data_IF_823134710623
#
_entry.id   IF_823134710623
#
_cell.length_a   1.000
_cell.length_b   1.000
_cell.length_c   1.000
_cell.angle_alpha   90.00
_cell.angle_beta   90.00
_cell.angle_gamma   90.00
#
_symmetry.space_group_name_H-M   'P 1'
#
loop_
_entity.id
_entity.type
_entity.pdbx_description
1 polymer ?
#
# COMPACT_ATOMS: atom_id res chain seq x y z
N UNK A 1 -7.02 -21.09 12.85
CA UNK A 1 -6.78 -19.85 12.53
C UNK A 1 -6.25 -18.76 11.84
N UNK A 2 -7.97 -17.81 11.43
CA UNK A 2 -7.27 -17.41 10.64
C UNK A 2 -6.43 -16.02 9.92
N UNK A 3 -5.77 -16.14 8.57
CA UNK A 3 -4.57 -15.99 8.34
C UNK A 3 -4.57 -15.00 7.45
N UNK A 4 -4.31 -13.26 8.01
CA UNK A 4 -3.78 -12.33 7.19
C UNK A 4 -2.35 -11.95 6.60
N UNK A 5 -2.96 -11.27 4.90
CA UNK A 5 -1.46 -11.10 4.70
C UNK A 5 -1.71 -9.73 4.63
N UNK A 6 -0.15 -8.99 5.10
CA UNK A 6 -0.58 -7.00 4.73
C UNK A 6 0.43 -7.11 3.91
N UNK A 7 0.36 -5.57 2.55
CA UNK A 7 1.31 -5.55 2.13
C UNK A 7 1.16 -4.02 1.75
N UNK A 8 2.01 -3.01 1.59
CA UNK A 8 2.17 -1.97 1.27
C UNK A 8 3.69 -1.48 1.63
N UNK A 9 3.28 -0.02 1.75
CA UNK A 9 5.38 0.81 1.59
C UNK A 9 5.75 1.17 3.11
N UNK A 10 6.35 1.97 3.20
CA UNK A 10 6.60 2.31 4.25
C UNK A 10 5.90 2.51 5.76
N UNK A 11 4.75 3.12 5.16
CA UNK A 11 3.33 3.60 6.16
C UNK A 11 2.90 1.99 6.81
N UNK A 12 2.58 1.29 6.04
CA UNK A 12 2.06 -0.31 6.04
C UNK A 12 2.85 -0.88 6.77
N UNK A 13 4.71 -0.66 6.73
CA UNK A 13 5.57 -1.24 7.65
C UNK A 13 5.99 -0.74 8.99
N UNK A 14 5.22 0.58 9.15
CA UNK A 14 5.91 1.59 10.57
C UNK A 14 7.13 1.71 10.46
N UNK A 15 7.87 2.32 9.56
CA UNK A 15 8.97 2.51 9.11
C UNK A 15 10.00 3.50 10.60
N UNK A 16 8.96 3.85 10.89
CA UNK A 16 9.27 5.23 12.16
C UNK A 16 8.45 5.34 13.36
N UNK A 17 7.88 3.92 13.49
CA UNK A 17 7.45 3.90 14.66
C UNK A 17 7.53 2.17 15.13
N UNK A 18 7.48 2.06 16.61
CA UNK A 18 7.34 0.37 17.63
C UNK A 18 6.04 -0.13 16.72
N UNK A 19 5.31 0.78 15.82
CA UNK A 19 3.97 -0.63 15.62
C UNK A 19 3.62 0.09 14.39
N UNK A 20 2.57 -0.75 13.62
CA UNK A 20 2.25 -0.12 12.39
C UNK A 20 0.50 -0.35 12.47
N UNK A 21 -0.01 0.34 11.24
CA UNK A 21 -1.33 0.23 11.09
C UNK A 21 -2.37 -0.97 10.93
N UNK A 22 -1.14 -2.30 9.69
CA UNK A 22 -1.60 -3.05 9.40
C UNK A 22 -1.81 -4.60 10.70
N UNK A 23 -0.43 -4.37 11.30
CA UNK A 23 -0.20 -5.28 12.28
C UNK A 23 -1.62 -5.20 13.79
N UNK A 24 -1.85 -3.75 13.61
CA UNK A 24 -2.53 -3.72 14.79
C UNK A 24 -4.46 -3.83 14.39
N UNK A 25 -4.56 -3.30 12.89
CA UNK A 25 -5.72 -4.31 12.46
C UNK A 25 -5.95 -5.83 12.85
N UNK A 26 -4.46 -6.83 12.14
CA UNK A 26 -4.82 -8.09 12.63
C UNK A 26 -5.18 -8.19 14.12
N UNK A 27 -3.98 -7.62 14.88
CA UNK A 27 -4.25 -8.21 16.31
C UNK A 27 -5.82 -7.78 16.64
N UNK A 28 -6.43 -6.55 16.40
CA UNK A 28 -7.71 -6.54 17.14
C UNK A 28 -8.85 -7.67 16.76
N UNK A 29 -8.85 -8.39 15.39
CA UNK A 29 -9.21 -9.38 14.65
C UNK A 29 -8.93 -10.78 15.39
N UNK A 30 -7.79 -10.58 16.21
CA UNK A 30 -7.74 -11.84 16.73
C UNK A 30 -7.39 -13.07 15.88
N UNK A 31 -6.43 -11.98 14.75
CA UNK A 31 -6.07 -12.96 13.43
C UNK A 31 -4.46 -13.70 13.67
N UNK A 32 -3.99 -14.51 12.98
CA UNK A 32 -2.31 -14.41 12.89
C UNK A 32 -2.32 -13.84 11.25
N UNK A 33 -0.92 -13.10 11.62
CA UNK A 33 -0.49 -12.40 10.27
C UNK A 33 0.47 -12.14 9.76
N UNK A 34 0.68 -12.16 8.52
CA UNK A 34 2.35 -11.75 7.70
C UNK A 34 2.12 -10.18 7.29
N UNK A 35 3.17 -9.70 7.56
CA UNK A 35 3.05 -8.07 7.35
C UNK A 35 4.48 -8.40 6.57
N UNK A 36 4.50 -8.18 4.92
CA UNK A 36 5.30 -7.93 3.79
C UNK A 36 6.09 -6.98 3.56
N UNK A 37 5.07 -6.01 4.05
CA UNK A 37 5.16 -4.41 3.35
C UNK A 37 6.93 -4.17 3.16
N UNK A 38 7.09 -3.61 2.35
CA UNK A 38 8.71 -2.74 2.12
C UNK A 38 8.57 -1.36 1.82
N UNK A 39 9.66 -0.74 2.66
CA UNK A 39 10.17 0.60 2.87
C UNK A 39 10.52 0.97 1.26
N UNK A 40 10.16 2.31 0.85
CA UNK A 40 10.24 3.00 -0.72
C UNK A 40 9.71 1.78 -2.03
N UNK A 41 9.19 0.64 -1.10
CA UNK A 41 8.42 0.21 -2.66
C UNK A 41 7.25 0.90 -3.27
N UNK A 42 7.07 0.35 -4.52
CA UNK A 42 5.84 0.88 -5.67
C UNK A 42 4.67 0.06 -5.46
N UNK A 43 4.22 1.04 -6.43
CA UNK A 43 2.87 -0.06 -6.62
C UNK A 43 2.88 -1.28 -7.06
N UNK A 44 3.78 -1.23 -8.43
CA UNK A 44 4.28 -2.65 -8.62
C UNK A 44 4.57 -3.77 -7.97
N UNK A 45 5.70 -3.19 -7.10
CA UNK A 45 5.96 -4.12 -6.21
C UNK A 45 5.81 -4.66 -5.12
N UNK A 46 4.33 -4.12 -4.76
CA UNK A 46 3.50 -4.70 -3.65
C UNK A 46 2.16 -5.64 -4.16
N UNK A 47 1.90 -5.19 -5.49
CA UNK A 47 1.21 -6.36 -6.62
C UNK A 47 2.08 -7.47 -6.61
N UNK A 48 2.83 -7.38 -6.99
CA UNK A 48 3.99 -8.65 -7.14
C UNK A 48 4.33 -9.57 -6.38
N UNK A 49 4.98 -8.78 -4.98
CA UNK A 49 5.35 -9.83 -3.90
C UNK A 49 4.04 -9.79 -3.21
N UNK A 50 2.53 -9.27 -3.17
CA UNK A 50 1.88 -10.56 -2.48
C UNK A 50 1.02 -11.41 -3.69
N UNK A 51 1.23 -11.36 -4.78
CA UNK A 51 1.36 -13.08 -5.72
C UNK A 51 2.00 -13.41 -5.33
N UNK A 52 3.29 -12.97 -5.61
CA UNK A 52 4.64 -14.24 -5.40
C UNK A 52 4.39 -14.73 -3.37
N UNK A 53 4.36 -14.07 -3.10
CA UNK A 53 3.88 -14.52 -1.23
C UNK A 53 3.02 -15.73 -0.95
N UNK A 54 1.57 -15.06 -2.05
CA UNK A 54 0.67 -16.06 -1.68
C UNK A 54 0.73 -17.75 -2.70
N UNK A 55 1.57 -17.53 -3.98
CA UNK A 55 2.23 -18.56 -4.04
C UNK A 55 3.23 -19.41 -3.48
N UNK A 56 3.65 -19.17 -3.23
CA UNK A 56 5.31 -19.50 -2.41
C UNK A 56 4.42 -20.12 -1.06
N UNK A 57 3.68 -19.68 -0.31
CA UNK A 57 3.43 -19.55 1.14
C UNK A 57 2.37 -20.25 1.22
N UNK A 58 1.30 -20.01 -0.15
CA UNK A 58 -0.01 -20.52 0.27
C UNK A 58 -1.21 -19.45 0.76
N UNK A 59 -2.51 -19.60 0.45
CA UNK A 59 -3.89 -18.79 0.51
C UNK A 59 -3.87 -18.00 1.69
N UNK A 60 -3.66 -17.46 1.99
CA UNK A 60 -4.35 -16.11 3.52
C UNK A 60 -5.67 -16.30 3.43
N UNK A 61 -6.59 -16.29 4.65
CA UNK A 61 -7.74 -15.89 4.89
C UNK A 61 -7.77 -14.79 4.48
N UNK A 62 -7.20 -13.38 4.38
CA UNK A 62 -7.36 -11.77 4.01
C UNK A 62 -6.84 -11.57 3.60
N UNK A 63 -6.41 -10.25 3.15
CA UNK A 63 -5.57 -9.41 2.12
C UNK A 63 -5.97 -8.07 2.58
N UNK A 64 -4.92 -7.22 3.30
CA UNK A 64 -4.78 -6.15 3.30
C UNK A 64 -3.53 -5.55 2.85
N UNK A 65 -4.00 -4.58 1.64
CA UNK A 65 -3.22 -3.36 0.66
C UNK A 65 -3.45 -2.47 1.33
N UNK A 66 -1.73 -1.78 1.55
CA UNK A 66 -2.64 -0.16 1.29
C UNK A 66 -1.41 0.21 0.41
N UNK A 67 -2.17 0.99 -0.50
CA UNK A 67 -1.30 1.45 -2.17
C UNK A 67 -0.68 3.19 -1.70
N UNK A 68 0.20 2.77 -2.25
CA UNK A 68 1.33 3.66 -2.13
C UNK A 68 1.25 5.33 -3.11
N UNK A 69 2.89 5.93 -3.12
CA UNK A 69 2.80 7.08 -3.84
C UNK A 69 2.72 6.07 -5.74
N UNK A 70 2.38 7.39 -6.63
CA UNK A 70 1.95 6.79 -8.13
C UNK A 70 3.08 6.93 -9.05
N UNK A 71 4.04 7.77 -8.23
CA UNK A 71 5.49 8.19 -8.76
C UNK A 71 6.51 6.45 -8.76
N UNK A 72 6.36 5.68 -8.21
CA UNK A 72 7.37 4.76 -7.21
C UNK A 72 7.14 3.59 -8.00
N UNK A 73 8.41 3.41 -9.08
CA UNK A 73 8.36 2.10 -9.81
C UNK A 73 9.49 0.91 -9.21
N UNK A 74 9.32 -0.11 -9.74
CA UNK A 74 10.47 -0.81 -9.88
C UNK A 74 11.72 -0.98 -10.81
N UNK A 75 13.00 -0.98 -10.94
CA UNK A 75 13.82 -1.28 -12.14
C UNK A 75 14.79 -2.28 -12.11
N UNK A 76 15.27 -2.84 -12.85
CA UNK A 76 16.55 -3.74 -12.83
C UNK A 76 17.45 -3.15 -12.88
N UNK A 77 18.30 -2.86 -11.84
CA UNK A 77 20.15 -2.80 -11.39
C UNK A 77 21.06 -3.68 -11.66
N UNK A 78 21.86 -3.51 -12.38
CA UNK A 78 22.81 -5.27 -12.48
C UNK A 78 22.12 -6.41 -11.65
N UNK A 79 20.92 -6.67 -12.49
CA UNK A 79 20.57 -7.74 -12.16
C UNK A 79 19.87 -8.21 -11.28
N UNK A 80 19.65 -7.07 -9.75
CA UNK A 80 18.90 -6.81 -8.86
C UNK A 80 17.58 -5.75 -9.08
N UNK A 81 16.47 -6.47 -8.45
CA UNK A 81 15.29 -5.41 -8.10
C UNK A 81 15.96 -4.07 -7.41
N UNK A 82 15.58 -2.99 -7.89
CA UNK A 82 16.07 -1.66 -7.22
C UNK A 82 14.28 -1.21 -7.21
N UNK A 83 14.03 -0.35 -6.31
CA UNK A 83 13.48 0.50 -5.82
C UNK A 83 14.05 1.70 -6.14
N UNK A 84 12.75 2.63 -6.98
CA UNK A 84 12.69 4.18 -7.17
C UNK A 84 11.88 4.63 -5.99
N UNK A 85 11.98 5.85 -5.64
CA UNK A 85 11.29 6.58 -4.75
C UNK A 85 11.30 8.37 -5.13
N UNK A 86 10.99 9.32 -5.28
CA UNK A 86 11.64 10.98 -4.57
C UNK A 86 12.64 10.95 -4.02
N UNK A 87 13.55 11.56 -4.13
CA UNK A 87 14.73 11.70 -3.42
C UNK A 87 15.39 11.17 -3.02
N UNK A 88 15.46 9.45 -3.68
CA UNK A 88 15.89 8.12 -3.01
C UNK A 88 17.83 8.34 -3.64
N UNK A 89 18.64 8.49 -2.18
CA UNK A 89 19.93 8.16 -2.39
C UNK A 89 20.65 6.83 -2.47
N UNK A 90 21.97 6.66 -2.72
CA UNK A 90 22.83 5.70 -2.99
C UNK A 90 24.16 5.80 -2.87
N UNK A 91 25.03 4.54 -2.22
CA UNK A 91 26.44 5.02 -2.09
C UNK A 91 26.74 4.73 -3.25
N UNK A 92 26.43 3.45 -4.45
CA UNK A 92 26.74 3.15 -5.86
C UNK A 92 26.64 4.42 -6.25
N UNK A 93 27.83 5.46 -6.74
CA UNK A 93 27.67 6.34 -7.72
C UNK A 93 27.06 6.39 -9.40
N UNK A 94 27.39 5.33 -9.43
CA UNK A 94 26.31 5.30 -11.13
C UNK A 94 24.88 4.79 -10.44
N UNK A 95 24.63 4.49 -9.43
CA UNK A 95 23.00 4.05 -9.56
C UNK A 95 22.62 5.57 -8.89
N UNK A 96 23.12 6.27 -8.03
CA UNK A 96 23.17 7.64 -7.39
C UNK A 96 22.79 8.76 -8.80
N UNK A 97 23.72 8.71 -10.03
CA UNK A 97 23.32 9.24 -11.13
C UNK A 97 22.58 9.00 -11.64
N UNK A 98 21.73 7.71 -11.52
CA UNK A 98 20.74 6.96 -12.68
C UNK A 98 19.25 7.52 -11.65
N UNK A 99 19.62 7.80 -10.66
CA UNK A 99 18.06 8.17 -9.68
C UNK A 99 18.05 9.54 -9.75
N UNK A 100 19.08 10.61 -10.39
CA UNK A 100 18.84 12.08 -10.24
C UNK A 100 18.27 11.84 -12.07
N UNK A 101 18.75 10.77 -12.80
CA UNK A 101 18.20 10.70 -14.24
C UNK A 101 16.79 10.44 -14.14
N UNK A 102 16.22 9.55 -13.49
CA UNK A 102 15.05 9.14 -13.07
C UNK A 102 14.07 10.07 -12.37
N UNK A 103 14.67 10.46 -11.73
CA UNK A 103 13.52 12.19 -11.22
C UNK A 103 13.25 13.40 -11.86
N UNK A 104 14.54 13.57 -13.22
CA UNK A 104 13.92 14.48 -13.79
C UNK A 104 13.26 14.18 -15.37
N UNK A 105 13.35 12.29 -15.46
CA UNK A 105 13.01 12.34 -17.11
C UNK A 105 12.23 11.01 -17.02
N UNK A 106 11.77 10.53 -15.95
CA UNK A 106 10.85 9.17 -15.89
C UNK A 106 9.82 8.71 -14.84
N UNK A 107 10.00 10.05 -13.55
CA UNK A 107 9.12 10.02 -12.45
C UNK A 107 8.12 10.75 -13.10
N UNK A 108 7.16 10.25 -13.47
CA UNK A 108 5.49 10.56 -13.80
C UNK A 108 4.81 10.14 -12.68
N UNK A 109 3.40 11.48 -12.09
CA UNK A 109 2.45 10.61 -11.23
C UNK A 109 1.37 10.55 -11.99
N UNK A 110 1.40 11.12 -13.28
CA UNK A 110 0.07 10.16 -14.36
C UNK A 110 0.09 8.91 -14.58
N UNK A 111 0.96 9.10 -15.35
CA UNK A 111 1.70 7.71 -15.76
C UNK A 111 1.53 6.87 -14.90
N UNK A 112 2.41 7.25 -13.60
CA UNK A 112 2.22 6.10 -12.04
C UNK A 112 1.02 5.89 -12.04
N UNK A 113 -0.43 6.56 -11.66
CA UNK A 113 -1.33 6.64 -11.37
C UNK A 113 -2.24 5.82 -12.35
N UNK A 114 -2.12 6.21 -13.74
CA UNK A 114 -2.53 4.85 -14.62
C UNK A 114 -1.97 3.30 -14.54
N UNK A 115 -0.57 3.32 -13.96
CA UNK A 115 -0.41 1.88 -13.75
C UNK A 115 -0.82 1.38 -12.76
N UNK A 116 -1.16 2.23 -11.28
CA UNK A 116 -1.44 1.87 -10.28
C UNK A 116 -2.89 1.15 -10.25
N UNK A 117 -3.82 1.89 -11.56
CA UNK A 117 -5.32 1.60 -11.61
C UNK A 117 -5.05 -0.28 -11.93
N UNK A 118 -4.28 -0.23 -13.05
CA UNK A 118 -4.26 -1.41 -13.78
C UNK A 118 -3.89 -2.67 -12.61
N UNK A 119 -2.58 -2.12 -11.91
CA UNK A 119 -2.26 -3.13 -10.61
C UNK A 119 -3.10 -3.02 -9.78
N UNK A 120 -3.83 -2.14 -9.19
CA UNK A 120 -4.93 -2.40 -8.59
C UNK A 120 -6.00 -3.52 -8.98
N UNK A 121 -6.56 -3.29 -10.04
CA UNK A 121 -7.58 -4.12 -11.01
C UNK A 121 -6.84 -5.73 -11.05
N UNK A 122 -5.56 -5.52 -11.15
CA UNK A 122 -4.82 -7.23 -11.82
C UNK A 122 -5.12 -8.20 -10.45
N UNK A 123 -4.50 -6.98 -9.17
CA UNK A 123 -4.46 -7.55 -7.65
C UNK A 123 -6.11 -8.69 -7.12
N UNK A 124 -7.01 -7.39 -7.68
CA UNK A 124 -8.23 -8.14 -7.18
C UNK A 124 -8.79 -8.79 -8.04
N UNK A 125 -8.33 -9.24 -9.72
CA UNK A 125 -9.07 -10.09 -10.31
C UNK A 125 -7.90 -11.96 -9.68
N UNK A 126 -6.85 -11.27 -9.36
CA UNK A 126 -5.93 -12.17 -8.66
C UNK A 126 -6.75 -12.89 -7.71
N UNK A 127 -7.08 -12.11 -6.49
CA UNK A 127 -7.86 -12.35 -4.86
C UNK A 127 -8.65 -13.02 -5.52
N UNK A 128 -9.92 -12.47 -6.38
CA UNK A 128 -11.26 -12.83 -6.70
C UNK A 128 -11.03 -14.06 -6.96
N UNK A 129 -10.37 -14.60 -8.01
CA UNK A 129 -9.85 -15.82 -8.41
C UNK A 129 -9.60 -16.45 -7.69
N UNK A 130 -8.96 -16.61 -7.01
CA UNK A 130 -8.59 -17.45 -5.67
C UNK A 130 -9.20 -17.62 -4.56
N UNK A 131 -10.32 -16.81 -4.39
CA UNK A 131 -11.77 -16.95 -3.44
C UNK A 131 -10.25 -16.69 -2.05
N UNK A 132 -10.22 -15.00 -2.25
CA UNK A 132 -9.13 -14.40 -0.89
C UNK A 132 -10.09 -13.31 -1.17
N UNK A 133 -10.67 -13.11 0.22
CA UNK A 133 -11.20 -11.72 0.27
C UNK A 133 -9.68 -11.03 0.72
N UNK A 134 -10.42 -9.47 0.79
CA UNK A 134 -9.25 -8.45 0.52
C UNK A 134 -10.07 -7.21 0.93
N UNK A 135 -9.04 -6.07 1.68
CA UNK A 135 -9.57 -4.67 1.45
C UNK A 135 -7.93 -3.83 0.82
N UNK A 136 -8.86 -3.10 0.06
CA UNK A 136 -7.67 -2.11 -0.27
C UNK A 136 -7.97 -0.61 0.66
N UNK A 137 -6.89 0.09 0.58
CA UNK A 137 -6.88 1.48 0.76
C UNK A 137 -5.46 1.71 0.31
N UNK A 138 -5.77 3.51 0.06
CA UNK A 138 -5.01 4.45 -0.37
C UNK A 138 -4.05 4.45 0.69
N UNK A 139 -2.32 4.50 0.94
CA UNK A 139 -1.94 4.41 1.78
C UNK A 139 -1.62 6.22 2.25
N UNK A 140 -1.09 6.55 0.86
CA UNK A 140 -0.41 8.12 0.60
C UNK A 140 -1.23 8.71 -0.33
N UNK A 141 -1.25 8.43 -1.55
CA UNK A 141 -1.95 9.11 -2.45
C UNK A 141 -3.50 8.46 -2.91
N UNK A 142 -4.01 9.72 -3.16
CA UNK A 142 -5.84 9.11 -3.59
C UNK A 142 -5.90 9.08 -5.00
N UNK A 143 -6.96 8.61 -5.49
CA UNK A 143 -7.93 8.65 -6.98
C UNK A 143 -8.09 10.05 -6.72
N UNK A 144 -7.90 10.72 -7.52
CA UNK A 144 -9.19 12.05 -7.59
C UNK A 144 -10.60 11.22 -8.16
N UNK A 145 -11.83 12.23 -7.38
CA UNK A 145 -13.04 11.80 -7.73
C UNK A 145 -13.18 12.26 -9.35
N UNK A 146 -12.86 12.69 -10.04
CA UNK A 146 -12.77 13.21 -11.39
C UNK A 146 -11.77 12.10 -12.14
N UNK A 147 -11.12 11.52 -11.55
CA UNK A 147 -10.41 10.10 -12.63
C UNK A 147 -11.58 8.75 -12.52
N UNK A 148 -11.56 9.08 -14.46
CA UNK A 148 -12.47 7.89 -14.39
C UNK A 148 -12.48 6.93 -15.83
N UNK A 149 -10.76 6.58 -15.71
CA UNK A 149 -10.63 5.56 -16.81
C UNK A 149 -11.43 4.63 -16.91
N UNK A 150 -11.40 3.85 -17.61
CA UNK A 150 -12.30 2.73 -17.88
C UNK A 150 -12.16 1.20 -17.05
N UNK A 151 -10.67 1.11 -16.59
CA UNK A 151 -10.23 0.22 -15.57
C UNK A 151 -10.83 0.72 -14.65
N UNK A 152 -10.92 2.10 -13.64
CA UNK A 152 -11.29 2.50 -12.94
C UNK A 152 -12.57 1.93 -12.60
N UNK A 153 -13.89 1.49 -13.32
CA UNK A 153 -15.15 1.49 -13.57
C UNK A 153 -15.33 0.08 -13.26
N UNK A 154 -14.18 -0.84 -13.18
CA UNK A 154 -13.87 -2.15 -13.28
C UNK A 154 -13.53 -2.71 -11.35
N UNK A 155 -13.30 -1.64 -10.67
CA UNK A 155 -12.62 -1.70 -9.64
C UNK A 155 -13.56 -2.33 -8.83
N UNK A 156 -13.58 -2.71 -7.36
CA UNK A 156 -14.55 -3.46 -6.62
C UNK A 156 -14.97 -2.53 -5.73
N UNK A 157 -14.84 -1.38 -5.33
CA UNK A 157 -15.08 -0.18 -4.68
C UNK A 157 -15.73 -0.56 -3.01
N UNK A 158 -16.72 -2.05 -3.08
CA UNK A 158 -17.31 -2.03 -2.32
C UNK A 158 -15.74 -2.64 -1.23
N UNK A 159 -15.02 -3.17 -1.50
CA UNK A 159 -13.80 -3.90 -0.87
C UNK A 159 -12.62 -2.72 -0.93
N UNK A 160 -12.78 -1.02 -1.03
CA UNK A 160 -11.80 -0.21 -1.19
C UNK A 160 -11.97 1.34 0.10
N UNK A 161 -11.67 0.94 0.97
CA UNK A 161 -11.43 1.61 2.01
C UNK A 161 -11.29 3.25 1.40
N UNK A 162 -12.14 4.22 1.38
CA UNK A 162 -11.59 5.76 1.30
C UNK A 162 -11.36 5.53 -0.36
N UNK A 163 -11.47 5.44 -1.23
CA UNK A 163 -10.95 5.40 -2.67
C UNK A 163 -10.28 7.13 -3.19
N UNK A 164 -10.76 8.11 -2.82
CA UNK A 164 -10.82 9.13 -3.09
C UNK A 164 -9.92 10.25 -2.01
N UNK A 165 -9.57 9.38 -1.09
CA UNK A 165 -8.50 9.94 -0.22
C UNK A 165 -7.30 9.14 0.17
N UNK A 166 -6.67 9.53 1.01
CA UNK A 166 -5.61 8.69 1.25
C UNK A 166 -5.78 8.50 3.21
N UNK A 167 -5.25 7.54 3.59
CA UNK A 167 -5.48 7.09 4.82
C UNK A 167 -4.71 7.80 6.15
N UNK A 168 -3.26 8.73 5.18
CA UNK A 168 -2.51 8.95 5.70
C UNK A 168 -2.84 10.95 5.79
N UNK A 169 -3.51 11.29 5.01
CA UNK A 169 -4.18 12.53 4.74
C UNK A 169 -5.15 12.53 5.61
N UNK A 170 -6.32 11.63 5.77
CA UNK A 170 -7.35 11.61 6.89
C UNK A 170 -6.65 11.89 8.19
N UNK A 171 -5.40 11.09 8.81
CA UNK A 171 -5.18 11.24 10.11
C UNK A 171 -4.56 11.99 9.93
N UNK A 172 -4.22 12.79 9.04
CA UNK A 172 -2.99 14.12 9.16
C UNK A 172 -4.00 15.23 9.35
N UNK A 173 -5.52 15.08 8.97
CA UNK A 173 -6.80 16.40 9.27
C UNK A 173 -7.12 15.83 10.83
N UNK A 174 -6.86 15.00 11.18
CA UNK A 174 -7.13 14.86 12.98
C UNK A 174 -5.77 14.96 13.80
N UNK A 175 -4.84 14.80 13.32
CA UNK A 175 -3.73 14.84 14.43
C UNK A 175 -2.85 15.55 13.67
N UNK A 176 -2.71 16.99 14.43
CA UNK A 176 -1.50 18.05 14.17
C UNK A 176 0.23 17.95 14.58
N UNK A 177 0.17 16.74 15.35
CA UNK A 177 1.64 15.88 15.81
C UNK A 177 1.62 14.61 16.19
N UNK A 178 2.47 14.62 15.98
CA UNK A 178 3.10 12.76 15.68
C UNK A 178 3.05 12.65 14.34
N UNK A 179 3.78 12.89 13.89
CA UNK A 179 4.50 12.54 12.50
C UNK A 179 5.93 12.93 12.21
N UNK A 180 6.57 12.59 11.50
CA UNK A 180 7.70 12.78 10.70
C UNK A 180 8.00 13.96 9.52
N UNK A 181 8.90 14.47 9.45
CA UNK A 181 9.36 15.45 8.36
C UNK A 181 8.91 14.89 6.95
N UNK A 182 8.70 13.75 6.66
CA UNK A 182 8.66 12.55 5.91
C UNK A 182 7.02 11.91 5.87
N UNK A 183 6.15 12.70 6.42
CA UNK A 183 4.77 12.19 7.43
C UNK A 183 4.38 10.72 7.22
N UNK A 184 5.72 10.14 8.07
CA UNK A 184 5.13 9.60 8.88
C UNK A 184 5.18 9.33 10.19
N UNK A 185 3.55 8.28 10.88
CA UNK A 185 3.35 8.79 11.97
C UNK A 185 4.37 7.84 12.58
N UNK A 186 4.98 8.63 13.59
CA UNK A 186 5.80 8.67 14.57
C UNK A 186 4.94 8.05 16.08
N UNK A 187 3.56 8.49 16.10
CA UNK A 187 3.30 8.45 17.49
C UNK A 187 2.30 6.74 17.30
N UNK A 188 2.15 5.79 18.62
CA UNK A 188 0.96 4.76 17.73
C UNK A 188 -0.19 5.03 17.96
N UNK A 189 -0.82 5.72 18.58
CA UNK A 189 -1.95 6.62 18.40
C UNK A 189 -2.57 6.56 16.96
N UNK A 190 -1.87 7.20 16.36
CA UNK A 190 -2.26 7.59 14.96
C UNK A 190 -2.32 6.28 14.31
N UNK A 191 -1.42 4.82 14.53
CA UNK A 191 -1.51 3.55 13.98
C UNK A 191 -2.77 2.78 14.53
N UNK A 192 -3.39 3.23 15.64
CA UNK A 192 -4.36 2.73 15.91
C UNK A 192 -5.57 3.12 15.93
N UNK A 193 -5.70 4.55 15.38
CA UNK A 193 -6.44 5.63 14.92
C UNK A 193 -6.68 5.20 13.27
N UNK A 194 -5.65 4.81 12.30
CA UNK A 194 -5.75 4.46 11.24
C UNK A 194 -6.24 3.25 11.16
N UNK A 195 -5.91 1.93 12.07
CA UNK A 195 -6.30 0.42 12.40
C UNK A 195 -7.86 0.74 12.58
N UNK A 196 -8.29 1.47 13.49
CA UNK A 196 -9.86 1.62 14.17
C UNK A 196 -10.67 1.71 12.47
N UNK A 197 -10.24 2.38 12.18
CA UNK A 197 -11.48 2.73 10.90
C UNK A 197 -11.03 1.83 9.50
N UNK A 198 -10.06 1.32 9.65
CA UNK A 198 -10.16 0.02 8.74
C UNK A 198 -10.94 -1.22 9.07
N UNK A 199 -10.76 -1.83 10.48
CA UNK A 199 -11.65 -2.36 11.47
C UNK A 199 -12.74 -1.99 11.12
N UNK A 200 -13.46 -0.72 11.42
CA UNK A 200 -14.95 -0.19 11.52
C UNK A 200 -15.30 -0.73 9.96
N UNK A 201 -14.61 -0.43 9.02
CA UNK A 201 -15.15 -0.80 7.01
C UNK A 201 -14.92 -2.34 7.14
N UNK A 202 -14.09 -3.42 7.74
CA UNK A 202 -14.11 -4.75 8.08
C UNK A 202 -14.80 -5.17 8.32
N UNK A 203 -15.97 -4.91 9.38
CA UNK A 203 -16.87 -4.98 10.63
C UNK A 203 -18.19 -5.10 9.53
N UNK A 204 -18.29 -3.74 8.74
CA UNK A 204 -19.05 -3.70 8.06
C UNK A 204 -19.96 -4.25 7.00
N UNK A 205 -18.42 -5.03 6.09
CA UNK A 205 -18.39 -5.37 5.10
C UNK A 205 -18.18 -6.76 4.52
N UNK A 206 -17.44 -7.71 6.03
CA UNK A 206 -17.28 -8.91 5.99
C UNK A 206 -18.18 -9.51 7.10
N UNK A 207 -18.08 -9.10 7.90
CA UNK A 207 -18.75 -9.85 9.27
C UNK A 207 -20.04 -10.15 8.85
N UNK A 208 -20.95 -8.99 8.66
CA UNK A 208 -22.69 -9.01 8.07
C UNK A 208 -22.94 -9.69 6.86
N UNK A 209 -22.17 -10.79 5.95
CA UNK A 209 -22.41 -11.51 5.27
C UNK A 209 -22.42 -12.65 5.82
#
# INVERSE_FOLDING_TARGET
MNKILINGCSHMAGSECATNTGNIFALNLDMDFKNISNPGGGNYSILRSTIEYIEENGKPDFVLIGWTTQERFEFSWKGERANYTLDKHSDDTDLEKFYRYLDLNVCDFEIGKENTILYIFLLQQYLENNEIDYMFCNMYNSIPQGYQSNIWKLINLDKYYLHHTSLIEDAMSEFSTGWSDTKHATDPNIHKWMASKLIHFYRENYVRR
#
